data_IF_367625640406
#
_entry.id   IF_367625640406
#
_cell.length_a   1.000
_cell.length_b   1.000
_cell.length_c   1.000
_cell.angle_alpha   90.00
_cell.angle_beta   90.00
_cell.angle_gamma   90.00
#
_symmetry.space_group_name_H-M   'P 1'
#
loop_
_entity.id
_entity.type
_entity.pdbx_description
1 polymer ?
#
# COMPACT_ATOMS: atom_id res chain seq x y z
N UNK A 1 25.17 3.14 -3.65
CA UNK A 1 24.38 4.21 -4.10
C UNK A 1 23.19 2.78 -3.88
N UNK A 2 22.12 3.05 -3.18
CA UNK A 2 21.03 2.55 -2.39
C UNK A 2 20.03 2.72 -3.74
N UNK A 3 19.49 1.29 -4.73
CA UNK A 3 18.68 1.28 -5.66
C UNK A 3 17.27 0.92 -5.22
N UNK A 4 17.21 0.81 -4.34
CA UNK A 4 16.05 0.12 -4.17
C UNK A 4 14.64 1.46 -4.24
N UNK A 5 13.54 0.94 -5.03
CA UNK A 5 12.48 1.78 -5.51
C UNK A 5 11.50 1.57 -4.89
N UNK A 6 10.21 2.41 -4.66
CA UNK A 6 8.79 1.95 -4.10
C UNK A 6 8.44 0.78 -4.93
N UNK A 7 7.74 0.13 -4.07
CA UNK A 7 7.35 -1.22 -5.02
C UNK A 7 6.28 -0.82 -5.52
N UNK A 8 5.28 0.28 -5.50
CA UNK A 8 3.66 0.50 -6.22
C UNK A 8 4.29 2.45 -6.32
N UNK A 9 2.93 2.26 -7.53
CA UNK A 9 2.59 3.96 -7.26
C UNK A 9 2.16 4.09 -6.40
N UNK A 10 1.54 5.16 -5.66
CA UNK A 10 0.77 5.65 -4.64
C UNK A 10 0.40 6.92 -4.69
N UNK A 11 -0.97 7.70 -4.79
CA UNK A 11 -1.23 8.80 -5.00
C UNK A 11 -0.71 9.55 -3.89
N UNK A 12 -0.33 10.85 -4.97
CA UNK A 12 0.68 11.75 -3.77
C UNK A 12 2.23 11.29 -3.90
N UNK A 13 2.55 10.37 -4.07
CA UNK A 13 3.76 9.76 -3.89
C UNK A 13 4.92 10.96 -4.26
N UNK A 14 5.60 10.68 -3.61
CA UNK A 14 7.05 11.64 -3.45
C UNK A 14 8.36 10.84 -4.68
N UNK A 15 8.29 9.90 -5.05
CA UNK A 15 9.62 9.79 -5.75
C UNK A 15 10.46 11.04 -6.73
N UNK A 16 9.67 11.48 -7.37
CA UNK A 16 9.87 12.31 -8.18
C UNK A 16 11.13 13.46 -7.57
N UNK A 17 10.40 14.01 -5.89
CA UNK A 17 11.48 14.71 -5.20
C UNK A 17 11.95 14.32 -3.94
N UNK A 18 12.14 13.46 -3.88
CA UNK A 18 12.46 12.20 -2.90
C UNK A 18 13.92 12.74 -2.48
N UNK A 19 14.74 12.69 -3.30
CA UNK A 19 16.58 13.46 -3.89
C UNK A 19 16.24 15.06 -2.89
N UNK A 20 14.89 15.82 -3.62
CA UNK A 20 15.07 16.81 -3.25
C UNK A 20 14.79 17.19 -1.73
N UNK A 21 14.19 16.51 -1.28
CA UNK A 21 13.64 16.36 0.18
C UNK A 21 15.16 15.99 1.31
N UNK A 22 15.92 14.71 0.70
CA UNK A 22 17.14 14.35 1.35
C UNK A 22 18.36 15.58 1.05
N UNK A 23 18.08 16.57 0.15
CA UNK A 23 19.36 17.60 -0.06
C UNK A 23 18.55 18.12 0.87
N UNK A 24 18.14 18.83 0.79
CA UNK A 24 16.95 19.64 2.18
C UNK A 24 17.09 18.98 3.76
N UNK A 25 17.22 18.42 4.15
CA UNK A 25 17.22 18.02 6.01
C UNK A 25 18.34 17.01 5.89
N UNK A 26 18.91 16.87 5.13
CA UNK A 26 20.84 15.89 5.15
C UNK A 26 20.78 14.75 5.88
N UNK A 27 22.22 14.35 6.49
CA UNK A 27 21.97 13.09 7.31
C UNK A 27 21.67 12.80 8.72
N UNK A 28 19.83 13.17 8.86
CA UNK A 28 19.27 13.28 10.41
C UNK A 28 19.50 12.12 10.82
N UNK A 29 19.84 12.13 12.24
CA UNK A 29 19.37 10.66 13.74
C UNK A 29 18.18 10.16 13.37
N UNK A 30 17.34 10.95 13.44
CA UNK A 30 15.76 11.01 13.69
C UNK A 30 15.00 11.00 12.07
N UNK A 31 14.76 10.22 11.17
CA UNK A 31 13.52 10.69 10.43
C UNK A 31 12.19 10.02 10.89
N UNK A 32 11.23 11.31 10.56
CA UNK A 32 9.90 10.86 10.68
C UNK A 32 9.23 11.27 9.52
N UNK A 33 8.19 10.04 8.88
CA UNK A 33 7.94 9.89 7.48
C UNK A 33 5.97 9.86 7.99
N UNK A 34 5.29 10.19 8.62
CA UNK A 34 3.86 10.18 8.89
C UNK A 34 2.59 9.94 7.83
N UNK A 35 3.03 10.26 6.76
CA UNK A 35 2.24 9.58 5.77
C UNK A 35 3.47 8.99 4.44
N UNK A 36 3.25 7.85 5.26
CA UNK A 36 4.80 6.79 4.57
C UNK A 36 4.35 6.70 3.15
N UNK A 37 2.82 5.99 2.74
CA UNK A 37 2.85 5.98 1.32
C UNK A 37 3.51 5.09 1.07
N UNK A 38 3.97 5.12 -0.76
CA UNK A 38 4.70 3.96 -1.01
C UNK A 38 6.23 3.62 -0.43
N UNK A 39 6.25 4.86 0.74
CA UNK A 39 7.89 4.44 1.33
C UNK A 39 8.88 5.02 0.27
N UNK A 40 8.77 6.33 -0.73
CA UNK A 40 9.34 6.32 -2.00
C UNK A 40 10.66 7.76 -1.11
N UNK A 41 10.50 8.25 -0.32
CA UNK A 41 11.62 8.97 0.32
C UNK A 41 12.52 8.10 1.29
N UNK A 42 11.87 7.25 1.90
CA UNK A 42 12.64 6.76 3.10
C UNK A 42 13.46 5.52 2.23
N UNK A 43 13.24 5.05 0.90
CA UNK A 43 13.62 4.29 0.00
C UNK A 43 14.84 4.45 -0.42
N UNK A 44 14.59 5.87 -1.22
CA UNK A 44 15.47 6.74 -1.60
C UNK A 44 16.63 7.58 -0.81
N UNK A 45 17.04 7.44 0.61
CA UNK A 45 17.88 7.73 1.31
C UNK A 45 19.09 7.78 0.93
N UNK A 46 20.39 8.52 0.97
CA UNK A 46 21.65 8.51 0.42
C UNK A 46 22.19 8.14 1.39
N UNK A 47 21.88 8.02 2.84
CA UNK A 47 22.70 7.61 3.91
C UNK A 47 22.49 6.68 4.87
N UNK A 48 23.37 6.17 5.64
CA UNK A 48 22.94 4.73 6.36
C UNK A 48 21.97 4.83 7.39
N UNK A 49 20.99 3.60 7.19
CA UNK A 49 19.44 4.08 8.05
C UNK A 49 20.10 4.42 9.81
N UNK A 50 19.27 5.00 10.05
CA UNK A 50 19.39 5.29 11.53
C UNK A 50 18.27 5.01 12.26
N UNK A 51 17.38 6.17 13.27
CA UNK A 51 16.03 5.62 13.58
C UNK A 51 14.86 6.42 12.71
N UNK A 52 14.51 5.50 12.25
CA UNK A 52 13.32 5.44 11.02
C UNK A 52 11.77 5.42 11.92
N UNK A 53 10.88 6.39 12.08
CA UNK A 53 9.61 6.41 12.61
C UNK A 53 8.74 6.45 11.20
N UNK A 54 7.75 5.98 10.95
CA UNK A 54 7.09 5.79 9.59
C UNK A 54 5.42 5.33 10.28
N UNK A 55 4.68 6.29 9.29
CA UNK A 55 3.06 6.20 9.70
C UNK A 55 2.58 5.97 8.64
N UNK A 56 1.17 5.43 8.20
CA UNK A 56 0.24 5.88 7.14
C UNK A 56 -1.38 5.51 8.08
N UNK A 57 -1.98 5.74 7.59
CA UNK A 57 -3.60 5.87 8.29
C UNK A 57 -4.18 4.55 7.26
N UNK A 58 -3.90 4.13 5.79
CA UNK A 58 -4.76 3.06 5.50
C UNK A 58 -3.87 1.61 5.83
N UNK A 59 -5.10 0.82 6.35
CA UNK A 59 -4.34 -0.50 7.21
C UNK A 59 -4.23 -1.44 6.22
N UNK A 60 -4.58 -1.44 4.61
CA UNK A 60 -3.95 -2.34 3.99
C UNK A 60 -2.39 -2.29 3.59
N UNK A 61 -2.04 -0.61 3.54
CA UNK A 61 -0.78 0.02 3.42
C UNK A 61 -0.18 -0.31 4.53
N UNK A 62 -0.54 -0.03 5.69
CA UNK A 62 -0.03 -0.38 7.11
C UNK A 62 0.53 -1.95 7.50
N UNK A 63 -0.57 -2.97 6.58
CA UNK A 63 -0.28 -4.05 6.78
C UNK A 63 0.34 -4.78 6.02
N UNK A 64 0.54 -4.06 4.77
CA UNK A 64 1.78 -4.42 3.57
C UNK A 64 3.27 -4.65 4.21
N UNK A 65 3.66 -3.14 4.48
CA UNK A 65 4.77 -2.72 5.23
C UNK A 65 5.79 -3.90 6.72
N UNK A 66 4.07 -3.82 7.57
CA UNK A 66 4.52 -5.10 8.33
C UNK A 66 4.87 -5.99 8.10
N UNK A 67 3.75 -6.78 7.17
CA UNK A 67 4.01 -8.11 6.57
C UNK A 67 5.76 -8.15 5.76
N UNK A 68 5.60 -7.56 5.17
CA UNK A 68 7.25 -6.84 4.33
C UNK A 68 8.38 -7.13 5.14
N UNK A 69 8.34 -6.32 6.37
CA UNK A 69 8.87 -6.52 6.91
C UNK A 69 9.55 -7.87 7.91
N UNK A 70 8.33 -8.51 8.29
CA UNK A 70 8.05 -9.55 8.72
C UNK A 70 8.58 -11.07 8.32
N UNK A 71 8.21 -11.26 6.88
CA UNK A 71 7.90 -12.44 6.34
C UNK A 71 7.61 -12.13 4.80
N UNK A 72 9.03 -11.19 3.79
CA UNK A 72 8.66 -10.53 2.62
C UNK A 72 8.89 -12.00 1.46
N UNK A 73 9.16 -12.99 2.10
CA UNK A 73 8.93 -14.32 1.02
C UNK A 73 7.34 -14.83 0.92
N UNK A 74 6.63 -14.64 2.20
CA UNK A 74 5.12 -15.19 1.93
C UNK A 74 4.19 -14.06 1.49
N UNK A 75 5.19 -12.75 1.71
CA UNK A 75 4.50 -11.76 0.45
C UNK A 75 4.79 -11.42 -0.78
N UNK A 76 6.31 -11.95 -1.57
CA UNK A 76 6.48 -12.19 -2.62
C UNK A 76 5.56 -13.29 -2.68
N UNK A 77 5.48 -14.63 -2.26
CA UNK A 77 4.54 -15.89 -2.90
C UNK A 77 3.56 -15.28 -3.32
N UNK A 78 2.59 -14.61 -2.22
CA UNK A 78 0.97 -13.96 -2.90
C UNK A 78 1.24 -13.26 -3.43
N UNK A 79 2.11 -12.27 -4.37
CA UNK A 79 2.03 -11.55 -5.11
C UNK A 79 2.51 -12.00 -6.71
N UNK A 80 3.16 -12.93 -6.00
CA UNK A 80 3.88 -13.56 -7.74
C UNK A 80 2.64 -14.28 -8.61
N UNK A 81 1.59 -13.82 -9.19
CA UNK A 81 0.44 -14.30 -9.37
C UNK A 81 0.15 -13.79 -11.15
N UNK A 82 -0.06 -14.80 -12.20
CA UNK A 82 -0.56 -14.37 -13.79
C UNK A 82 -1.71 -12.84 -13.59
N UNK A 83 -1.43 -12.23 -13.83
CA UNK A 83 -2.56 -11.19 -14.32
C UNK A 83 -3.71 -11.58 -15.38
N UNK A 84 -5.05 -11.90 -14.42
CA UNK A 84 -6.09 -12.09 -15.38
C UNK A 84 -7.57 -11.09 -14.66
N UNK A 85 -8.62 -10.64 -15.15
CA UNK A 85 -9.64 -9.82 -14.69
C UNK A 85 -10.22 -10.39 -13.96
N UNK A 86 -10.52 -11.56 -13.85
CA UNK A 86 -11.37 -12.56 -13.04
C UNK A 86 -10.86 -12.33 -11.45
N UNK A 87 -9.22 -12.91 -11.50
CA UNK A 87 -8.70 -12.66 -10.18
C UNK A 87 -8.53 -11.44 -9.59
N UNK A 88 -8.34 -10.50 -10.34
CA UNK A 88 -8.15 -8.97 -9.85
C UNK A 88 -9.19 -8.65 -8.98
N UNK A 89 -10.63 -9.22 -9.92
CA UNK A 89 -12.19 -8.49 -9.12
C UNK A 89 -12.21 -9.25 -8.31
N UNK A 90 -11.82 -10.74 -7.75
CA UNK A 90 -12.36 -11.68 -6.86
C UNK A 90 -11.19 -11.23 -6.10
N UNK A 91 -9.89 -10.77 -5.99
CA UNK A 91 -9.16 -10.31 -5.03
C UNK A 91 -9.49 -8.99 -4.40
N UNK A 92 -9.68 -7.92 -5.15
CA UNK A 92 -10.16 -6.56 -4.81
C UNK A 92 -11.41 -6.72 -4.14
N UNK A 93 -12.32 -7.75 -4.40
CA UNK A 93 -13.86 -7.62 -3.23
C UNK A 93 -13.05 -8.60 -2.03
N UNK A 94 -12.71 -9.54 -2.08
CA UNK A 94 -11.93 -9.82 -0.90
C UNK A 94 -11.35 -9.14 0.35
N UNK A 95 -10.25 -8.47 -0.26
CA UNK A 95 -9.81 -7.50 0.41
C UNK A 95 -10.71 -5.67 0.87
N UNK A 96 -11.37 -5.67 0.35
CA UNK A 96 -12.34 -4.83 0.61
C UNK A 96 -13.39 -5.16 1.64
N UNK A 97 -13.64 -6.64 1.84
CA UNK A 97 -14.81 -6.95 2.93
C UNK A 97 -13.37 -7.13 3.81
N UNK A 98 -12.08 -7.60 3.67
CA UNK A 98 -11.81 -7.69 4.82
C UNK A 98 -10.93 -6.62 5.36
N UNK A 99 -11.13 -5.24 4.95
CA UNK A 99 -9.81 -3.95 5.26
C UNK A 99 -10.21 -3.40 6.52
N UNK A 100 -11.37 -3.98 7.29
CA UNK A 100 -11.80 -3.22 8.41
C UNK A 100 -11.49 -4.59 9.52
N UNK A 101 -11.62 -5.90 9.45
CA UNK A 101 -11.20 -7.18 10.32
C UNK A 101 -9.88 -6.53 10.36
N UNK A 102 -8.65 -6.38 9.27
CA UNK A 102 -7.51 -6.56 9.14
C UNK A 102 -6.64 -4.99 10.02
N UNK A 103 -7.43 -4.09 9.69
CA UNK A 103 -7.14 -2.52 10.68
C UNK A 103 -7.14 -2.71 11.99
N UNK A 104 -8.51 -3.64 12.36
CA UNK A 104 -8.70 -4.19 13.96
C UNK A 104 -7.67 -4.30 14.30
N UNK A 105 -7.44 -5.66 13.41
CA UNK A 105 -6.07 -6.81 14.29
C UNK A 105 -4.86 -6.05 14.12
N UNK A 106 -4.46 -5.04 13.31
CA UNK A 106 -3.38 -4.65 13.19
C UNK A 106 -3.13 -3.40 14.23
N UNK A 107 -4.45 -2.98 14.71
CA UNK A 107 -4.54 -1.76 15.93
C UNK A 107 -4.66 -2.69 17.41
N UNK A 108 -5.07 -3.93 17.72
CA UNK A 108 -5.42 -4.94 18.73
C UNK A 108 -3.85 -5.49 19.16
N UNK A 109 -3.42 -5.74 17.29
CA UNK A 109 -1.92 -6.68 18.06
C UNK A 109 -0.59 -6.32 17.24
N UNK A 110 0.51 -5.64 18.03
CA UNK A 110 1.49 -4.93 17.01
C UNK A 110 2.71 -5.69 16.57
N UNK A 111 2.15 -7.48 16.88
CA UNK A 111 2.99 -8.21 15.80
C UNK A 111 2.51 -9.09 14.66
N UNK A 112 1.08 -8.65 14.77
CA UNK A 112 0.21 -9.30 13.52
C UNK A 112 0.41 -8.54 12.39
N UNK A 113 0.13 -9.53 11.17
CA UNK A 113 0.33 -9.20 10.06
C UNK A 113 -0.58 -10.10 9.03
N UNK A 114 -0.92 -9.92 7.91
CA UNK A 114 -1.37 -10.94 6.75
C UNK A 114 -0.56 -10.84 5.81
N UNK A 115 0.13 -11.72 5.38
CA UNK A 115 0.76 -11.70 4.49
C UNK A 115 0.42 -12.28 3.07
N UNK A 116 -0.70 -12.66 2.93
CA UNK A 116 -1.69 -12.79 2.26
C UNK A 116 -2.51 -11.86 1.41
N UNK A 117 -2.72 -10.84 3.07
CA UNK A 117 -3.55 -9.62 2.28
C UNK A 117 -2.26 -9.03 1.36
N UNK A 118 -1.62 -8.97 2.07
CA UNK A 118 -0.26 -7.66 1.79
C UNK A 118 0.00 -8.16 0.24
N UNK A 119 0.31 -8.91 0.03
CA UNK A 119 1.18 -10.20 -1.49
C UNK A 119 -0.20 -9.51 -2.44
N UNK A 120 -1.83 -9.74 -2.25
CA UNK A 120 -2.48 -9.60 -2.96
C UNK A 120 -3.21 -8.30 -3.37
N UNK A 121 -2.41 -7.55 -1.96
CA UNK A 121 -3.13 -6.05 -2.31
C UNK A 121 -1.50 -5.39 -3.52
N UNK A 122 -0.31 -5.40 -2.99
CA UNK A 122 0.55 -5.09 -3.76
C UNK A 122 0.59 -5.47 -5.22
N UNK A 123 0.12 -6.63 -5.70
CA UNK A 123 -0.04 -6.90 -6.84
C UNK A 123 -1.47 -7.01 -7.13
N UNK A 124 -2.30 -6.40 -6.83
CA UNK A 124 -3.39 -5.53 -7.61
C UNK A 124 -3.22 -4.38 -7.72
N UNK A 125 -2.89 -3.68 -6.93
CA UNK A 125 -2.43 -2.17 -6.96
C UNK A 125 -1.76 -1.78 -7.95
N UNK A 126 -0.91 -2.71 -8.61
CA UNK A 126 -0.24 -2.99 -9.39
C UNK A 126 -0.34 -3.04 -10.81
N UNK A 127 -1.77 -3.78 -11.01
CA UNK A 127 -2.41 -4.64 -11.85
C UNK A 127 -3.65 -3.43 -12.29
N UNK A 128 -3.85 -2.75 -11.29
CA UNK A 128 -5.56 -2.06 -11.26
C UNK A 128 -5.07 -0.48 -12.02
N UNK A 129 -6.18 -0.68 -13.43
CA UNK A 129 -6.28 1.05 -14.12
C UNK A 129 -6.84 1.91 -13.46
N UNK A 130 -5.87 2.86 -13.16
CA UNK A 130 -6.96 4.14 -12.39
C UNK A 130 -6.53 4.14 -10.90
N UNK A 131 -7.19 5.39 -10.12
CA UNK A 131 -6.88 5.51 -8.95
C UNK A 131 -8.09 4.56 -8.18
N UNK A 132 -7.62 4.57 -6.64
CA UNK A 132 -8.32 4.40 -5.79
C UNK A 132 -8.40 2.63 -5.13
N UNK A 133 -7.48 1.37 -5.93
CA UNK A 133 -7.57 0.45 -5.51
C UNK A 133 -7.72 0.10 -3.81
N UNK A 134 -8.98 -0.29 -3.88
CA UNK A 134 -9.32 -0.96 -2.43
C UNK A 134 -9.71 0.45 -1.48
N UNK A 135 -9.43 1.75 -1.99
CA UNK A 135 -10.10 3.15 -1.07
C UNK A 135 -11.79 3.03 -1.01
N UNK A 136 -12.67 2.73 -1.59
CA UNK A 136 -13.81 2.67 -1.53
C UNK A 136 -14.39 3.69 -2.55
N UNK A 137 -13.35 4.79 -3.25
CA UNK A 137 -13.64 5.85 -4.16
C UNK A 137 -13.73 5.91 -5.44
N UNK A 138 -13.36 4.51 -5.56
CA UNK A 138 -13.69 4.07 -7.02
C UNK A 138 -14.86 4.30 -7.61
N UNK A 139 -15.43 3.94 -9.13
CA UNK A 139 -16.46 3.79 -9.90
C UNK A 139 -16.94 2.84 -9.77
N UNK A 140 -16.43 1.65 -9.06
CA UNK A 140 -17.07 0.46 -9.06
C UNK A 140 -17.45 0.08 -7.15
N UNK A 141 -18.58 -0.63 -6.72
CA UNK A 141 -18.95 -0.53 -5.31
C UNK A 141 -19.48 -1.91 -4.90
N UNK A 142 -19.11 -2.46 -3.80
CA UNK A 142 -19.37 -4.23 -3.97
C UNK A 142 -20.86 -3.66 -3.30
N UNK A 143 -21.88 -3.68 -3.87
CA UNK A 143 -23.54 -4.01 -2.98
C UNK A 143 -24.11 -6.07 -3.58
N UNK A 144 -24.11 -6.25 -1.87
CA UNK A 144 -24.68 -7.35 -1.73
C UNK A 144 -23.61 -8.40 -2.32
N UNK A 145 -22.60 -8.58 -2.45
CA UNK A 145 -21.38 -9.43 -2.84
C UNK A 145 -21.38 -9.70 -4.37
N UNK A 146 -21.92 -8.11 -5.06
CA UNK A 146 -22.10 -7.84 -6.69
C UNK A 146 -21.47 -6.49 -7.12
N UNK A 147 -19.91 -6.71 -8.12
CA UNK A 147 -19.32 -5.68 -8.03
C UNK A 147 -20.17 -4.47 -9.02
N UNK A 148 -20.65 -3.49 -8.82
CA UNK A 148 -21.46 -2.90 -9.83
C UNK A 148 -20.48 -1.41 -9.38
N UNK A 149 -21.30 -0.69 -10.72
CA UNK A 149 -20.55 0.56 -10.89
C UNK A 149 -21.47 1.58 -10.47
N UNK A 150 -20.67 2.35 -9.56
CA UNK A 150 -21.34 3.46 -8.76
C UNK A 150 -22.18 4.40 -10.47
N UNK A 151 -23.60 4.46 -9.95
CA UNK A 151 -24.50 5.76 -10.89
C UNK A 151 -23.91 6.65 -10.84
N UNK A 152 -23.05 7.23 -12.12
CA UNK A 152 -22.47 8.62 -12.45
C UNK A 152 -23.69 9.08 -12.15
N UNK A 153 -23.92 9.99 -10.53
CA UNK A 153 -24.86 10.81 -10.31
C UNK A 153 -25.02 11.98 -11.52
N UNK A 154 -25.82 12.45 -12.20
CA UNK A 154 -25.95 13.26 -13.35
C UNK A 154 -25.92 14.86 -12.17
N UNK A 155 -24.64 15.02 -12.52
CA UNK A 155 -24.71 16.98 -11.77
C UNK A 155 -25.60 17.69 -12.29
N UNK A 156 -26.75 18.13 -11.14
CA UNK A 156 -27.28 19.04 -11.84
C UNK A 156 -26.21 20.20 -11.90
#
# INVERSE_FOLDING_TARGET
MNDMRAPFVWFGGKSRVAHLIWDAIGDVEHYVEPFFGSGAVLLARPHPARCETVNDADGLLANFWRAVSADPDAVAHHAAHPVNEADLHARHLWLVNAKDGITDRLMADPDWHDAKAAGWWVWGINCWIGGGFCSGDGPWVNVDGIFTKRGTGQGV
#
